data_IF_065068357055
#
_entry.id   IF_065068357055
#
_cell.length_a   1.000
_cell.length_b   1.000
_cell.length_c   1.000
_cell.angle_alpha   90.00
_cell.angle_beta   90.00
_cell.angle_gamma   90.00
#
_symmetry.space_group_name_H-M   'P 1'
#
loop_
_entity.id
_entity.type
_entity.pdbx_description
1 polymer ?
#
# COMPACT_ATOMS: atom_id res chain seq x y z
N UNK A 1 -8.96 23.22 -21.86
CA UNK A 1 -7.09 22.71 -21.51
C UNK A 1 -7.59 22.54 -19.54
N UNK A 2 -8.01 23.42 -18.67
CA UNK A 2 -7.99 23.08 -17.50
C UNK A 2 -8.65 22.64 -16.47
N UNK A 3 -9.76 21.89 -17.49
CA UNK A 3 -10.41 21.24 -16.64
C UNK A 3 -9.84 19.48 -16.62
N UNK A 4 -9.21 18.80 -18.12
CA UNK A 4 -8.70 18.00 -17.93
C UNK A 4 -7.82 17.91 -16.71
N UNK A 5 -6.71 18.95 -16.57
CA UNK A 5 -5.95 19.24 -15.87
C UNK A 5 -6.27 19.09 -13.95
N UNK A 6 -7.50 19.39 -13.64
CA UNK A 6 -8.30 19.39 -12.41
C UNK A 6 -8.29 17.68 -12.78
N UNK A 7 -9.01 17.32 -13.16
CA UNK A 7 -9.22 15.25 -13.06
C UNK A 7 -8.12 14.82 -12.96
N UNK A 8 -6.88 14.90 -13.61
CA UNK A 8 -5.88 14.11 -13.75
C UNK A 8 -5.31 14.50 -11.92
N UNK A 9 -5.20 15.96 -11.81
CA UNK A 9 -4.76 16.02 -10.58
C UNK A 9 -5.57 15.58 -9.27
N UNK A 10 -6.94 15.06 -9.38
CA UNK A 10 -7.30 14.54 -8.56
C UNK A 10 -7.26 12.97 -8.57
N UNK A 11 -7.11 12.86 -9.67
CA UNK A 11 -6.42 11.42 -10.21
C UNK A 11 -5.69 10.69 -9.19
N UNK A 12 -4.48 11.32 -9.25
CA UNK A 12 -3.40 11.62 -8.95
C UNK A 12 -2.75 11.38 -7.90
N UNK A 13 -3.99 12.25 -7.11
CA UNK A 13 -3.80 12.65 -5.93
C UNK A 13 -4.66 11.23 -4.96
N UNK A 14 -5.71 10.85 -5.66
CA UNK A 14 -6.44 9.18 -4.99
C UNK A 14 -5.25 8.02 -5.28
N UNK A 15 -4.61 7.98 -6.18
CA UNK A 15 -3.29 7.38 -6.50
C UNK A 15 -2.19 7.63 -5.42
N UNK A 16 -1.85 8.45 -4.95
CA UNK A 16 -1.04 8.92 -3.85
C UNK A 16 -1.59 8.23 -2.69
N UNK A 17 -2.89 8.37 -2.25
CA UNK A 17 -3.53 7.94 -1.20
C UNK A 17 -3.96 6.67 -0.88
N UNK A 18 -3.77 6.13 -1.80
CA UNK A 18 -3.97 4.50 -1.91
C UNK A 18 -2.00 4.85 -1.58
N UNK A 19 -1.67 3.67 -0.11
CA UNK A 19 -0.88 3.95 0.18
C UNK A 19 0.41 2.60 -1.03
N UNK A 20 1.45 3.68 -1.93
CA UNK A 20 1.79 2.98 -2.68
C UNK A 20 3.04 2.61 -1.63
N UNK A 21 2.73 1.14 -1.97
CA UNK A 21 4.07 0.25 -2.24
C UNK A 21 5.38 0.74 -1.71
N UNK A 22 5.50 1.91 -0.86
CA UNK A 22 6.90 1.63 -0.08
C UNK A 22 7.88 0.41 0.14
N UNK A 23 9.14 0.41 -0.36
CA UNK A 23 9.99 -0.09 -0.03
C UNK A 23 9.98 -0.24 1.54
N UNK A 24 9.47 -1.44 2.04
CA UNK A 24 9.64 -1.26 3.74
C UNK A 24 10.93 -1.97 4.22
N UNK A 25 11.57 -1.70 5.03
CA UNK A 25 12.44 -2.95 5.41
C UNK A 25 12.53 -3.80 6.52
N UNK A 26 11.66 -3.30 6.88
CA UNK A 26 10.51 -4.64 8.08
C UNK A 26 9.50 -4.66 7.88
N UNK A 27 9.16 -5.73 7.12
CA UNK A 27 7.75 -6.68 7.06
C UNK A 27 7.44 -6.89 8.13
N UNK A 28 7.65 -7.32 8.97
CA UNK A 28 7.23 -8.23 10.54
C UNK A 28 6.63 -7.24 11.08
N UNK A 29 7.42 -6.33 11.36
CA UNK A 29 6.93 -5.04 12.16
C UNK A 29 5.27 -4.18 12.38
N UNK A 30 5.20 -4.68 10.74
CA UNK A 30 4.03 -3.82 9.95
C UNK A 30 2.34 -4.68 9.85
N UNK A 31 3.39 -6.18 9.01
CA UNK A 31 2.13 -6.61 8.86
C UNK A 31 3.08 -8.23 8.67
N UNK A 32 2.93 -9.48 7.60
CA UNK A 32 3.26 -10.40 7.65
C UNK A 32 3.52 -11.18 5.86
N UNK A 33 4.67 -11.88 6.12
CA UNK A 33 5.19 -12.36 4.60
C UNK A 33 4.07 -13.68 3.98
N UNK A 34 4.21 -13.11 2.48
CA UNK A 34 2.73 -13.98 1.75
C UNK A 34 2.99 -14.46 0.39
N UNK A 35 2.73 -14.89 -0.01
CA UNK A 35 2.63 -15.10 -1.48
C UNK A 35 1.34 -14.45 -1.91
N UNK A 36 0.47 -14.60 -1.44
CA UNK A 36 -0.49 -13.75 -1.73
C UNK A 36 -1.61 -13.24 -0.28
N UNK A 37 -2.02 -11.67 -0.49
CA UNK A 37 -2.43 -11.26 0.42
C UNK A 37 -3.98 -11.50 0.92
N UNK A 38 -4.45 -11.25 1.86
CA UNK A 38 -5.83 -11.20 2.04
C UNK A 38 -6.40 -10.15 1.47
N UNK A 39 -7.30 -10.49 1.05
CA UNK A 39 -8.59 -9.11 0.50
C UNK A 39 -8.98 -7.55 1.87
N UNK A 40 -7.93 -6.63 1.24
CA UNK A 40 -8.00 -6.01 2.00
C UNK A 40 -7.12 -5.13 2.61
N UNK A 41 -5.95 -6.42 2.59
CA UNK A 41 -4.70 -6.17 2.73
C UNK A 41 -3.69 -5.78 1.87
N UNK A 42 -2.96 -4.43 2.18
CA UNK A 42 -2.24 -3.71 1.82
C UNK A 42 -0.77 -4.76 1.17
N UNK A 43 -0.41 -5.08 0.02
CA UNK A 43 0.75 -5.51 -0.52
C UNK A 43 1.64 -4.47 0.08
N UNK A 44 2.79 -5.26 -0.03
CA UNK A 44 4.37 -4.22 0.00
C UNK A 44 5.30 -4.72 -0.06
N UNK A 45 6.51 -4.15 -1.20
CA UNK A 45 7.79 -5.10 -1.11
C UNK A 45 8.85 -4.76 0.27
N UNK A 46 9.34 -5.84 0.59
CA UNK A 46 10.42 -6.08 1.75
C UNK A 46 11.41 -6.79 1.22
N UNK A 47 12.63 -6.15 2.10
CA UNK A 47 13.73 -7.14 1.67
C UNK A 47 13.75 -8.34 2.97
N UNK A 48 13.03 -8.04 3.31
CA UNK A 48 12.95 -9.41 4.49
C UNK A 48 12.04 -10.21 4.30
N UNK A 49 11.71 -10.22 2.91
CA UNK A 49 10.48 -11.01 2.75
C UNK A 49 10.80 -11.68 1.14
N UNK A 50 10.97 -12.80 1.04
CA UNK A 50 11.24 -12.98 -0.42
C UNK A 50 10.14 -13.33 -1.13
N UNK A 51 8.86 -13.06 -0.46
CA UNK A 51 7.75 -12.64 -1.53
C UNK A 51 6.68 -11.53 -1.00
N UNK A 52 5.39 -11.40 -0.89
CA UNK A 52 4.71 -9.82 -0.57
C UNK A 52 4.82 -10.00 1.04
N UNK A 53 4.93 -8.27 1.24
CA UNK A 53 4.06 -8.01 2.86
C UNK A 53 3.29 -7.53 2.92
N UNK A 54 2.51 -7.85 3.50
CA UNK A 54 0.71 -7.93 3.62
C UNK A 54 0.67 -7.70 4.99
N UNK A 55 0.48 -6.30 4.86
CA UNK A 55 0.45 -5.26 5.94
C UNK A 55 -1.28 -5.18 6.06
N UNK A 56 -2.20 -5.76 7.38
CA UNK A 56 -3.40 -5.93 7.50
C UNK A 56 -3.98 -4.09 7.56
N UNK A 57 -4.99 -3.89 7.11
CA UNK A 57 -4.90 -2.57 7.16
C UNK A 57 -5.57 -1.97 8.63
N UNK A 58 -5.00 -1.13 9.59
CA UNK A 58 -4.78 -0.55 10.67
C UNK A 58 -6.57 -0.52 10.94
N UNK A 59 -7.44 -0.94 10.88
CA UNK A 59 -8.65 -0.74 12.35
C UNK A 59 -7.66 -0.34 13.63
N UNK A 60 -7.49 0.79 13.39
CA UNK A 60 -6.88 1.33 14.89
C UNK A 60 -8.00 1.08 15.66
N UNK A 61 -8.62 0.15 16.02
CA UNK A 61 -9.52 0.31 16.47
C UNK A 61 -9.81 -0.26 18.10
N UNK A 62 -8.93 1.07 18.67
CA UNK A 62 -8.88 1.06 20.26
C UNK A 62 -7.91 2.26 21.01
#
# INVERSE_FOLDING_TARGET
>A
MRFLYLVFAVFLLVSLAVPGYGYIKDCQKVGYCSSKCAKGDVWASASNCKYHCCIPPIWKGK
#
